data_IF_445373907951
#
_entry.id   IF_445373907951
#
_cell.length_a   1.000
_cell.length_b   1.000
_cell.length_c   1.000
_cell.angle_alpha   90.00
_cell.angle_beta   90.00
_cell.angle_gamma   90.00
#
_symmetry.space_group_name_H-M   'P 1'
#
loop_
_entity.id
_entity.type
_entity.pdbx_description
1 polymer ?
#
# COMPACT_ATOMS: atom_id res chain seq x y z
N UNK A 1 1.17 -2.22 14.96
CA UNK A 1 1.66 -1.17 15.93
C UNK A 1 2.62 -0.41 16.00
N UNK A 2 3.75 -1.20 15.52
CA UNK A 2 5.45 -0.36 15.57
C UNK A 2 6.65 -1.45 14.69
N UNK A 3 6.65 -0.70 13.75
CA UNK A 3 8.32 -1.12 13.52
C UNK A 3 9.50 -0.76 14.43
N UNK A 4 10.09 -2.68 14.91
CA UNK A 4 10.77 -2.72 15.50
C UNK A 4 11.95 -2.12 15.15
N UNK A 5 12.91 -1.38 15.70
CA UNK A 5 14.48 -0.77 15.18
C UNK A 5 15.12 -2.58 15.02
N UNK A 6 14.83 -3.34 15.77
CA UNK A 6 15.55 -4.72 15.66
C UNK A 6 15.60 -5.19 14.41
N UNK A 7 17.04 -5.27 13.33
CA UNK A 7 17.27 -5.68 11.84
C UNK A 7 17.02 -7.12 12.02
N UNK A 8 16.63 -7.93 12.90
CA UNK A 8 16.23 -9.33 12.95
C UNK A 8 14.44 -9.66 13.14
N UNK A 9 14.23 -8.55 12.70
CA UNK A 9 12.61 -8.69 12.73
C UNK A 9 11.88 -8.87 11.44
N UNK A 10 11.16 -10.21 10.98
CA UNK A 10 11.00 -10.72 10.53
C UNK A 10 9.31 -10.73 10.18
N UNK A 11 8.59 -9.74 8.86
CA UNK A 11 7.26 -9.16 9.01
C UNK A 11 6.38 -10.14 8.81
N UNK A 12 7.33 -11.36 8.28
CA UNK A 12 6.42 -12.47 8.02
C UNK A 12 6.17 -13.26 8.65
N UNK A 13 7.02 -13.38 10.12
CA UNK A 13 6.09 -14.35 11.79
C UNK A 13 5.09 -14.18 11.66
N UNK A 14 4.00 -14.75 11.28
CA UNK A 14 2.75 -15.15 12.27
C UNK A 14 2.56 -15.28 13.55
N UNK A 15 1.94 -13.87 14.20
CA UNK A 15 1.54 -14.16 15.88
C UNK A 15 2.76 -13.33 16.57
N UNK A 16 3.72 -12.63 16.26
CA UNK A 16 4.24 -11.94 16.68
C UNK A 16 3.44 -10.28 16.62
N UNK A 17 2.98 -9.58 17.96
CA UNK A 17 2.88 -8.60 18.08
C UNK A 17 3.80 -7.69 18.23
N UNK A 18 4.30 -6.07 17.78
CA UNK A 18 5.58 -5.97 18.29
C UNK A 18 5.21 -4.66 18.81
N UNK A 19 5.31 -4.56 19.96
CA UNK A 19 5.08 -3.54 21.02
C UNK A 19 6.14 -2.45 21.27
N UNK A 20 7.86 -2.94 20.41
CA UNK A 20 9.14 -1.91 20.80
C UNK A 20 9.07 -1.11 19.93
N UNK A 21 9.64 -0.16 19.45
CA UNK A 21 9.78 0.97 18.52
C UNK A 21 8.75 1.80 18.46
N UNK A 22 8.72 2.65 17.19
CA UNK A 22 8.22 3.85 16.67
C UNK A 22 6.32 3.65 16.48
N UNK A 23 5.31 4.16 17.30
CA UNK A 23 4.04 3.71 16.48
C UNK A 23 4.04 4.21 15.45
N UNK A 24 3.36 3.37 13.88
CA UNK A 24 2.85 4.39 12.72
C UNK A 24 1.61 4.61 13.06
N UNK A 25 1.59 5.98 11.78
CA UNK A 25 0.55 6.83 11.86
C UNK A 25 0.50 7.69 10.72
N UNK A 26 -0.61 8.06 10.58
CA UNK A 26 -0.80 9.04 9.16
C UNK A 26 -0.71 10.53 9.85
N UNK A 27 -0.24 11.27 9.55
CA UNK A 27 -0.27 12.59 10.21
C UNK A 27 -1.28 13.38 10.15
N UNK A 28 -2.12 13.69 8.81
CA UNK A 28 -3.14 13.92 8.42
C UNK A 28 -4.39 13.79 8.54
N UNK A 29 -5.29 14.91 9.48
CA UNK A 29 -6.62 14.29 9.84
C UNK A 29 -7.63 13.37 8.56
N UNK A 30 -7.26 13.69 7.86
CA UNK A 30 -7.58 12.42 6.09
C UNK A 30 -6.15 11.57 5.59
N UNK A 31 -6.89 11.09 4.89
CA UNK A 31 -6.01 9.72 3.62
C UNK A 31 -7.23 9.90 2.81
N UNK A 32 -6.39 9.33 1.62
CA UNK A 32 -6.74 8.71 0.55
C UNK A 32 -6.35 7.61 -0.17
N UNK A 33 -7.91 6.89 -0.98
CA UNK A 33 -7.22 5.64 -1.55
C UNK A 33 -7.98 5.56 -2.28
N UNK A 34 -7.55 4.70 -3.31
CA UNK A 34 -8.20 4.36 -4.48
C UNK A 34 -8.07 2.92 -5.03
N UNK A 35 -9.07 2.64 -5.74
CA UNK A 35 -9.45 1.82 -5.84
C UNK A 35 -9.19 1.22 -7.34
N UNK A 36 -8.20 -0.02 -8.22
CA UNK A 36 -8.25 -0.33 -9.03
C UNK A 36 -8.93 -0.29 -10.08
N UNK A 37 -9.17 0.20 -10.82
CA UNK A 37 -10.81 0.22 -11.95
C UNK A 37 -10.90 -1.56 -12.11
N UNK A 38 -10.27 -2.38 -12.38
CA UNK A 38 -10.10 -3.78 -12.71
C UNK A 38 -11.05 -4.45 -12.04
N UNK A 39 -10.45 -4.21 -10.31
CA UNK A 39 -10.78 -5.08 -9.32
C UNK A 39 -10.26 -6.43 -9.68
N UNK A 40 -11.18 -7.53 -9.16
CA UNK A 40 -10.98 -8.92 -9.04
C UNK A 40 -12.03 -9.37 -10.50
N UNK A 41 -11.66 -10.00 -10.75
CA UNK A 41 -12.63 -10.74 -12.49
C UNK A 41 -13.79 -11.31 -11.96
N UNK A 42 -13.55 -11.94 -10.70
CA UNK A 42 -14.69 -12.39 -10.07
C UNK A 42 -15.70 -11.58 -9.09
N UNK A 43 -15.32 -10.51 -9.11
CA UNK A 43 -16.16 -9.41 -8.06
C UNK A 43 -16.37 -7.90 -9.18
N UNK A 44 -17.89 -7.83 -9.17
CA UNK A 44 -18.25 -5.86 -9.61
C UNK A 44 -17.80 -5.62 -8.74
N UNK A 45 -17.03 -3.98 -9.46
CA UNK A 45 -16.43 -2.69 -8.43
C UNK A 45 -17.41 -2.71 -7.38
N UNK A 46 -18.64 -2.26 -7.57
CA UNK A 46 -19.31 -1.44 -7.17
C UNK A 46 -19.37 -2.02 -5.63
N UNK A 47 -19.40 -3.56 -5.53
CA UNK A 47 -19.26 -4.51 -4.33
C UNK A 47 -17.99 -4.74 -3.31
N UNK A 48 -16.91 -4.08 -4.45
CA UNK A 48 -15.54 -3.97 -3.82
C UNK A 48 -15.56 -2.75 -3.29
N UNK A 49 -15.78 -1.76 -3.48
CA UNK A 49 -16.06 0.09 -3.26
C UNK A 49 -17.07 -0.03 -1.93
N UNK A 50 -18.04 -0.56 -2.20
CA UNK A 50 -18.91 -0.85 -1.00
C UNK A 50 -18.19 -1.50 -0.03
N UNK A 51 -17.49 -2.55 0.11
CA UNK A 51 -16.55 -3.36 1.28
C UNK A 51 -15.47 -2.65 1.53
N UNK A 52 -14.88 -1.80 0.63
CA UNK A 52 -13.70 -1.38 1.24
C UNK A 52 -13.98 -0.26 1.97
N UNK A 53 -14.75 0.77 1.43
CA UNK A 53 -15.52 1.86 2.13
C UNK A 53 -15.96 1.73 4.03
N UNK A 54 -17.08 0.88 3.97
CA UNK A 54 -17.48 -0.13 5.41
C UNK A 54 -16.18 -0.33 6.22
N UNK A 55 -15.18 -1.32 5.19
CA UNK A 55 -14.20 -1.25 6.03
C UNK A 55 -13.20 -0.53 6.76
N UNK A 56 -12.98 0.66 6.01
CA UNK A 56 -12.46 1.58 6.87
C UNK A 56 -13.41 2.59 7.75
N UNK A 57 -15.06 2.37 7.59
CA UNK A 57 -16.00 3.39 8.13
C UNK A 57 -15.42 2.37 9.51
N UNK A 58 -15.54 1.01 9.76
CA UNK A 58 -15.14 0.74 10.41
C UNK A 58 -14.32 1.01 11.85
N UNK A 59 -12.80 0.98 11.47
CA UNK A 59 -11.99 1.87 11.92
C UNK A 59 -11.97 3.30 12.34
N UNK A 60 -12.46 3.82 11.62
CA UNK A 60 -12.73 5.65 11.51
C UNK A 60 -13.65 6.02 12.47
N UNK A 61 -15.00 5.19 12.67
CA UNK A 61 -15.66 5.20 13.55
C UNK A 61 -15.45 4.64 14.98
N UNK A 62 -14.50 4.05 15.60
CA UNK A 62 -14.27 3.78 16.58
C UNK A 62 -13.76 4.65 18.13
N UNK A 63 -14.82 4.11 18.93
CA UNK A 63 -15.07 5.45 19.69
C UNK A 63 -14.36 4.21 20.92
N UNK A 64 -13.42 5.84 21.30
CA UNK A 64 -11.95 5.97 22.38
C UNK A 64 -13.18 5.72 23.90
N UNK A 65 -12.75 4.77 24.70
CA UNK A 65 -13.50 5.08 26.64
C UNK A 65 -12.05 6.16 27.12
N UNK A 66 -13.34 6.30 27.56
CA UNK A 66 -12.30 7.46 28.72
C UNK A 66 -11.60 9.20 28.33
N UNK A 67 -11.86 9.26 27.46
CA UNK A 67 -11.67 10.88 26.59
C UNK A 67 -12.77 11.48 27.10
N UNK A 68 -12.30 12.74 27.41
CA UNK A 68 -12.93 13.34 28.08
C UNK A 68 -13.26 14.74 27.08
N UNK A 69 -13.08 14.50 25.88
CA UNK A 69 -12.88 15.55 24.59
C UNK A 69 -14.65 15.62 23.93
N UNK A 70 -14.91 16.59 23.44
CA UNK A 70 -16.11 16.87 22.77
C UNK A 70 -16.60 15.75 21.64
N UNK A 71 -15.81 14.67 21.51
CA UNK A 71 -15.54 13.33 20.62
C UNK A 71 -14.88 12.55 20.92
N UNK A 72 -15.82 11.40 21.31
CA UNK A 72 -14.91 10.29 21.65
C UNK A 72 -14.50 9.49 20.33
N UNK A 73 -14.48 9.89 19.58
CA UNK A 73 -13.97 9.34 17.93
C UNK A 73 -12.83 9.16 17.76
N UNK A 74 -12.03 8.39 17.22
CA UNK A 74 -10.40 8.76 16.68
C UNK A 74 -10.33 9.89 15.72
N UNK A 75 -9.41 10.29 15.58
CA UNK A 75 -9.01 11.72 14.72
C UNK A 75 -8.77 11.50 13.56
N UNK A 76 -8.90 10.55 12.76
CA UNK A 76 -8.63 9.95 11.45
C UNK A 76 -9.63 10.11 10.69
N UNK A 77 -9.95 10.55 9.30
CA UNK A 77 -10.84 9.88 8.21
C UNK A 77 -9.70 9.60 7.06
N UNK A 78 -11.01 8.48 6.50
CA UNK A 78 -10.27 7.44 4.96
C UNK A 78 -11.25 8.44 4.26
N UNK A 79 -10.76 8.49 2.88
CA UNK A 79 -11.38 9.09 1.60
C UNK A 79 -11.14 8.40 0.57
N UNK A 80 -11.97 7.71 -0.18
CA UNK A 80 -12.02 7.43 -1.87
C UNK A 80 -11.85 8.75 -2.58
N UNK A 81 -10.72 8.53 -3.25
CA UNK A 81 -10.01 9.36 -3.97
C UNK A 81 -10.14 9.30 -5.65
N UNK A 82 -11.24 8.36 -6.30
CA UNK A 82 -11.67 7.68 -7.46
C UNK A 82 -10.83 6.48 -7.62
N UNK A 83 -11.42 5.80 -8.69
CA UNK A 83 -10.60 4.68 -9.06
C UNK A 83 -9.26 5.12 -9.60
N UNK A 84 -8.14 4.03 -9.63
CA UNK A 84 -6.93 4.08 -10.34
C UNK A 84 -6.90 2.80 -11.16
N UNK A 85 -6.04 3.61 -12.43
CA UNK A 85 -5.80 3.16 -13.89
C UNK A 85 -4.22 2.24 -13.68
N UNK A 86 -3.81 2.02 -12.55
CA UNK A 86 -2.48 1.31 -12.09
C UNK A 86 -2.42 0.32 -11.33
N UNK A 87 -1.69 -0.57 -11.65
CA UNK A 87 -1.57 -2.42 -11.05
C UNK A 87 -0.30 -2.63 -10.16
N UNK A 88 0.15 -1.63 -10.05
CA UNK A 88 1.67 -1.29 -9.44
C UNK A 88 1.37 -0.66 -7.80
N UNK A 89 1.97 -1.62 -7.11
CA UNK A 89 2.70 -0.49 -5.95
C UNK A 89 3.24 0.21 -6.03
N UNK A 90 3.38 1.48 -5.93
CA UNK A 90 4.11 2.21 -5.38
C UNK A 90 3.87 3.76 -5.51
N UNK A 91 4.99 3.31 -3.66
CA UNK A 91 5.38 3.98 -2.95
C UNK A 91 6.38 5.44 -2.92
N UNK A 92 6.72 5.84 -3.59
CA UNK A 92 7.94 7.09 -3.78
C UNK A 92 7.89 8.24 -2.92
N UNK A 93 9.01 8.54 -2.91
CA UNK A 93 9.01 10.12 -1.98
C UNK A 93 8.78 10.77 -2.76
N UNK A 94 9.60 11.42 -4.01
CA UNK A 94 9.63 12.49 -4.64
C UNK A 94 8.83 12.83 -5.85
N UNK A 95 7.95 11.78 -5.87
CA UNK A 95 6.85 11.99 -6.33
C UNK A 95 5.23 11.68 -6.28
N UNK A 96 4.37 12.20 -6.54
CA UNK A 96 2.71 11.83 -6.55
C UNK A 96 3.02 10.32 -6.59
N UNK A 97 1.85 10.02 -5.49
CA UNK A 97 1.19 8.98 -5.05
C UNK A 97 0.10 8.22 -4.88
N UNK A 98 -0.59 7.58 -5.36
CA UNK A 98 -1.84 6.68 -4.61
C UNK A 98 -1.46 5.36 -3.81
N UNK A 99 -2.48 5.63 -2.95
CA UNK A 99 -2.69 4.59 -1.80
C UNK A 99 -3.71 3.71 -2.40
N UNK A 100 -3.11 2.29 -3.11
CA UNK A 100 -4.21 1.65 -4.31
C UNK A 100 -4.24 0.16 -3.06
N UNK A 101 -5.31 0.09 -3.63
CA UNK A 101 -6.04 -0.96 -3.40
C UNK A 101 -5.87 -2.02 -4.37
N UNK A 102 -5.35 -2.88 -4.70
CA UNK A 102 -5.16 -4.13 -6.30
C UNK A 102 -5.65 -5.41 -5.89
N UNK A 103 -5.99 -6.36 -6.63
CA UNK A 103 -6.85 -7.66 -6.92
C UNK A 103 -5.54 -8.34 -7.98
N UNK A 104 -4.77 -9.20 -7.33
CA UNK A 104 -3.81 -10.24 -7.75
C UNK A 104 -4.16 -11.52 -8.38
N UNK A 105 -5.15 -10.94 -9.22
CA UNK A 105 -6.06 -12.66 -10.16
C UNK A 105 -4.77 -13.58 -10.74
N UNK A 106 -3.78 -12.60 -11.75
CA UNK A 106 -2.99 -13.23 -12.77
C UNK A 106 -1.91 -14.07 -12.28
N UNK A 107 -1.00 -13.21 -10.59
CA UNK A 107 -0.05 -13.57 -9.74
C UNK A 107 0.08 -13.68 -8.93
N UNK A 108 0.80 -13.94 -7.88
CA UNK A 108 1.14 -13.72 -6.62
C UNK A 108 2.79 -13.80 -6.30
N UNK A 109 3.34 -12.34 -6.43
CA UNK A 109 4.67 -12.27 -6.38
C UNK A 109 4.91 -10.80 -5.76
N UNK A 110 6.27 -10.92 -5.65
CA UNK A 110 7.31 -9.44 -5.37
C UNK A 110 7.31 -8.70 -6.32
N UNK A 111 7.32 -7.73 -6.34
CA UNK A 111 7.84 -6.03 -7.56
C UNK A 111 9.25 -6.80 -8.25
N UNK A 112 10.18 -7.53 -7.83
CA UNK A 112 11.18 -8.57 -7.96
C UNK A 112 10.76 -9.59 -9.56
N UNK A 113 9.88 -9.94 -8.96
CA UNK A 113 9.23 -11.28 -9.65
C UNK A 113 9.03 -12.56 -9.01
N UNK A 114 9.95 -12.49 -7.48
CA UNK A 114 9.61 -13.70 -6.56
C UNK A 114 8.01 -14.02 -6.19
N UNK A 115 8.49 -15.77 -6.33
CA UNK A 115 6.75 -16.35 -5.94
C UNK A 115 6.42 -15.42 -4.17
N UNK A 116 5.48 -15.00 -3.61
CA UNK A 116 4.88 -15.01 -2.38
C UNK A 116 4.44 -16.06 -1.90
N UNK A 117 4.01 -16.33 -0.65
CA UNK A 117 3.25 -17.75 -0.30
C UNK A 117 2.12 -17.48 -0.45
N UNK A 118 1.98 -19.02 -0.87
CA UNK A 118 0.34 -18.90 -1.56
C UNK A 118 -0.78 -18.70 -0.17
N UNK A 119 -0.08 -18.71 0.75
CA UNK A 119 -0.76 -18.74 2.15
C UNK A 119 -1.50 -17.73 2.43
N UNK A 120 -0.60 -16.26 2.17
CA UNK A 120 -1.16 -15.25 2.42
C UNK A 120 -1.97 -14.33 1.51
N UNK A 121 -3.16 -14.07 2.41
CA UNK A 121 -4.81 -13.19 1.65
C UNK A 121 -4.53 -12.18 1.14
N UNK A 122 -4.25 -11.52 1.88
CA UNK A 122 -3.87 -10.11 1.58
C UNK A 122 -2.55 -9.40 1.78
N UNK A 123 -1.93 -8.26 2.10
CA UNK A 123 -0.57 -7.88 2.26
C UNK A 123 -0.32 -6.49 2.11
N UNK A 124 -1.01 -5.34 2.91
CA UNK A 124 -0.92 -4.13 2.60
C UNK A 124 1.03 -3.79 3.20
N UNK A 125 1.21 -3.11 1.85
CA UNK A 125 2.50 -2.44 2.02
C UNK A 125 2.62 -1.01 2.52
N UNK A 126 3.33 -0.93 3.47
CA UNK A 126 3.31 0.66 4.20
C UNK A 126 4.62 1.38 4.45
N UNK A 127 4.70 2.59 3.22
CA UNK A 127 6.17 3.66 3.28
C UNK A 127 5.78 4.22 4.60
N UNK A 128 6.91 4.62 5.65
CA UNK A 128 7.04 5.38 6.62
C UNK A 128 8.41 5.83 7.02
N UNK A 129 8.49 6.77 7.67
CA UNK A 129 10.23 7.98 8.52
C UNK A 129 9.87 6.37 9.37
N UNK A 130 11.12 5.77 9.20
CA UNK A 130 11.77 4.84 10.50
C UNK A 130 11.99 6.05 11.77
N UNK A 131 12.57 6.85 11.73
CA UNK A 131 12.72 7.65 12.55
C UNK A 131 11.43 7.93 13.61
N UNK A 132 10.46 8.49 13.18
CA UNK A 132 9.27 8.83 13.21
C UNK A 132 7.69 8.51 13.71
N UNK A 133 8.00 7.18 12.40
CA UNK A 133 6.45 6.82 12.36
C UNK A 133 5.61 7.25 11.11
N UNK A 134 6.21 8.34 10.94
CA UNK A 134 5.37 8.81 9.95
C UNK A 134 4.72 7.96 8.62
N UNK A 135 3.51 8.00 8.47
CA UNK A 135 3.14 6.95 6.97
C UNK A 135 3.06 7.96 6.10
N UNK A 136 3.89 7.47 4.72
CA UNK A 136 3.96 8.08 3.64
C UNK A 136 2.68 7.85 2.65
N UNK A 137 3.00 6.51 2.74
CA UNK A 137 2.02 5.83 1.75
C UNK A 137 1.44 4.85 2.53
N UNK A 138 0.75 3.78 1.79
CA UNK A 138 0.06 2.31 1.90
C UNK A 138 -1.00 2.08 0.63
N UNK A 139 -0.04 0.66 0.64
CA UNK A 139 -0.94 -0.15 -0.92
C UNK A 139 -1.22 -1.62 -0.32
N UNK A 140 -2.21 -1.80 -0.97
CA UNK A 140 -2.89 -3.04 -0.15
C UNK A 140 -3.22 -3.73 -1.70
N UNK A 141 -2.86 -5.36 -1.80
CA UNK A 141 -2.75 -6.16 -2.44
C UNK A 141 -3.29 -7.19 -2.27
N UNK A 142 -4.35 -7.71 -2.65
CA UNK A 142 -5.77 -8.56 -2.26
C UNK A 142 -5.57 -10.21 -3.27
N UNK A 143 -5.00 -11.55 -2.63
CA UNK A 143 -4.46 -12.84 -3.34
C UNK A 143 -5.32 -13.12 -4.27
N UNK A 144 -6.34 -12.81 -4.93
CA UNK A 144 -7.40 -13.24 -5.79
C UNK A 144 -7.05 -14.72 -6.65
N UNK A 145 -5.29 -14.52 -7.00
CA UNK A 145 -4.73 -15.80 -7.59
C UNK A 145 -4.81 -17.02 -6.55
N UNK A 146 -4.43 -17.39 -5.87
CA UNK A 146 -4.68 -18.21 -4.94
C UNK A 146 -6.20 -18.37 -4.08
N UNK A 147 -6.54 -17.48 -3.95
CA UNK A 147 -7.89 -17.95 -3.09
C UNK A 147 -9.18 -17.03 -3.94
N UNK A 148 -10.12 -17.29 -3.30
CA UNK A 148 -11.47 -17.36 -3.74
C UNK A 148 -12.11 -16.13 -2.34
N UNK A 149 -12.59 -14.98 -2.85
CA UNK A 149 -13.34 -14.54 -2.19
C UNK A 149 -14.44 -14.21 -2.54
N UNK A 150 -15.52 -13.90 -1.12
CA UNK A 150 -17.09 -13.37 -1.70
C UNK A 150 -17.17 -12.15 -1.13
N UNK A 151 -17.52 -11.13 -1.74
CA UNK A 151 -17.93 -9.99 -1.32
C UNK A 151 -19.62 -10.27 -0.64
N UNK A 152 -20.27 -11.19 -0.23
CA UNK A 152 -21.26 -11.24 0.78
C UNK A 152 -21.17 -12.06 1.69
N UNK A 153 -22.00 -13.44 2.16
CA UNK A 153 -21.75 -14.27 2.99
C UNK A 153 -20.82 -15.56 1.95
N UNK A 154 -20.07 -15.64 2.82
CA UNK A 154 -18.63 -16.39 2.10
C UNK A 154 -19.38 -17.84 2.63
N UNK A 155 -18.91 -18.99 1.37
CA UNK A 155 -19.33 -20.42 1.30
C UNK A 155 -18.05 -21.17 2.04
N UNK A 156 -17.76 -22.37 2.14
CA UNK A 156 -16.69 -23.13 2.91
C UNK A 156 -15.90 -22.79 2.13
N UNK A 157 -15.61 -22.59 1.36
CA UNK A 157 -14.28 -22.84 0.58
C UNK A 157 -13.89 -21.62 -0.05
N UNK A 158 -14.08 -20.13 0.21
CA UNK A 158 -14.03 -18.33 0.13
C UNK A 158 -13.85 -17.85 1.76
N UNK A 159 -12.88 -17.27 1.08
CA UNK A 159 -12.23 -15.87 2.40
C UNK A 159 -13.61 -15.03 2.18
N UNK A 160 -14.03 -14.19 3.13
CA UNK A 160 -14.99 -13.24 3.69
C UNK A 160 -14.52 -11.44 3.15
N UNK A 161 -14.49 -11.02 2.07
CA UNK A 161 -13.79 -10.50 1.46
C UNK A 161 -13.78 -9.08 2.53
N UNK A 162 -14.84 -8.55 3.41
CA UNK A 162 -14.88 -7.81 4.46
C UNK A 162 -14.15 -7.96 5.41
N UNK A 163 -14.23 -9.31 6.10
CA UNK A 163 -12.92 -9.49 7.30
C UNK A 163 -11.43 -9.16 6.87
N UNK A 164 -11.13 -9.84 5.45
CA UNK A 164 -10.08 -9.58 4.78
C UNK A 164 -9.26 -7.83 4.46
N UNK A 165 -10.24 -7.63 4.14
CA UNK A 165 -10.11 -5.87 3.30
C UNK A 165 -10.32 -5.33 5.23
N UNK A 166 -11.12 -5.60 6.18
CA UNK A 166 -10.74 -4.90 7.41
C UNK A 166 -9.75 -4.90 7.66
N UNK A 167 -9.08 -6.12 8.00
CA UNK A 167 -7.67 -6.64 8.88
C UNK A 167 -6.78 -5.24 7.59
N UNK A 168 -6.83 -5.75 6.33
CA UNK A 168 -5.42 -5.03 5.66
C UNK A 168 -5.89 -3.48 6.04
N UNK A 169 -7.37 -2.89 6.39
CA UNK A 169 -7.59 -1.39 6.84
C UNK A 169 -6.67 -1.09 7.92
N UNK A 170 -6.85 -1.81 8.88
CA UNK A 170 -5.97 -1.78 9.98
C UNK A 170 -4.36 -1.47 10.18
N UNK A 171 -3.96 -2.38 9.40
CA UNK A 171 -2.48 -2.56 8.67
C UNK A 171 -2.24 -0.92 7.62
N UNK A 172 -3.28 -0.07 6.94
CA UNK A 172 -3.40 0.65 6.26
C UNK A 172 -2.94 2.01 7.10
N UNK A 173 -3.97 1.93 8.52
CA UNK A 173 -3.77 2.72 9.53
C UNK A 173 -2.92 2.53 10.25
N UNK A 174 -1.87 1.77 10.19
CA UNK A 174 -0.41 1.23 11.07
C UNK A 174 -0.69 0.35 12.47
N UNK A 175 -1.84 0.40 12.19
CA UNK A 175 -1.99 -1.25 13.38
C UNK A 175 -1.44 -2.46 12.80
N UNK A 176 -0.52 -3.36 14.17
CA UNK A 176 0.03 -4.16 13.98
C UNK A 176 -0.89 -5.44 14.58
N UNK A 177 -0.87 -6.97 13.88
CA UNK A 177 -1.33 -7.95 14.42
C UNK A 177 -1.31 -7.96 16.07
N UNK A 178 -2.79 -8.38 16.01
CA UNK A 178 -3.44 -9.09 18.11
C UNK A 178 -2.86 -10.36 18.18
N UNK A 179 -2.28 -10.90 19.55
CA UNK A 179 -2.39 -11.82 19.91
C UNK A 179 -4.14 -12.55 20.28
N UNK A 180 -5.05 -11.54 20.12
CA UNK A 180 -6.82 -11.77 20.40
C UNK A 180 -7.44 -12.51 19.47
N UNK A 181 -7.24 -13.77 19.54
CA UNK A 181 -8.54 -14.69 18.37
C UNK A 181 -9.71 -13.99 17.86
N UNK A 182 -10.40 -12.65 18.47
CA UNK A 182 -11.59 -12.26 18.47
C UNK A 182 -11.28 -11.02 17.42
N UNK A 183 -10.01 -10.63 17.39
CA UNK A 183 -9.67 -9.20 17.34
C UNK A 183 -9.50 -9.35 15.56
N UNK A 184 -9.94 -8.59 14.90
CA UNK A 184 -9.71 -7.92 13.15
C UNK A 184 -8.59 -8.14 13.00
N UNK A 185 -7.69 -7.87 14.07
CA UNK A 185 -5.88 -7.77 13.18
C UNK A 185 -5.28 -9.30 13.99
N UNK A 186 -6.01 -10.39 14.28
CA UNK A 186 -5.56 -11.78 14.57
C UNK A 186 -4.84 -12.14 12.89
N UNK A 187 -4.32 -12.55 13.32
CA UNK A 187 -2.88 -12.90 11.90
C UNK A 187 -3.82 -14.01 11.13
N UNK A 188 -4.64 -14.60 11.47
CA UNK A 188 -5.27 -15.88 10.65
C UNK A 188 -7.03 -16.13 10.51
N UNK A 189 -7.37 -16.46 9.04
CA UNK A 189 -8.74 -16.61 8.77
C UNK A 189 -8.75 -17.78 8.23
N UNK A 190 -9.89 -18.65 8.94
CA UNK A 190 -10.79 -19.72 8.39
C UNK A 190 -11.64 -18.93 7.39
N UNK A 191 -11.22 -20.22 5.90
CA UNK A 191 -12.48 -20.06 4.87
C UNK A 191 -14.12 -20.34 5.44
N UNK A 192 -15.01 -19.73 5.04
CA UNK A 192 -16.44 -19.55 5.57
C UNK A 192 -16.58 -19.44 6.26
N UNK A 193 -15.73 -18.09 6.82
CA UNK A 193 -16.06 -17.22 8.53
C UNK A 193 -16.48 -15.58 8.01
N UNK A 194 -17.23 -14.66 8.42
CA UNK A 194 -16.98 -13.54 8.50
C UNK A 194 -17.16 -12.54 9.46
N UNK A 195 -16.04 -14.00 11.03
CA UNK A 195 -16.44 -13.32 12.21
C UNK A 195 -15.48 -11.57 12.51
N UNK A 196 -14.73 -11.99 11.71
CA UNK A 196 -13.79 -10.75 11.56
C UNK A 196 -14.35 -9.29 10.94
N UNK A 197 -15.32 -8.50 10.87
CA UNK A 197 -16.21 -7.72 10.10
C UNK A 197 -16.36 -6.94 10.86
N UNK A 198 -16.34 -6.82 12.15
CA UNK A 198 -16.15 -5.83 13.09
C UNK A 198 -15.03 -5.78 14.15
N UNK A 199 -14.94 -4.63 14.56
CA UNK A 199 -13.74 -4.41 15.54
C UNK A 199 -13.84 -4.83 16.88
N UNK A 200 -12.56 -5.77 17.70
CA UNK A 200 -13.17 -6.26 18.82
C UNK A 200 -12.57 -5.09 19.46
N UNK A 201 -12.22 -5.08 21.31
CA UNK A 201 -11.64 -4.23 22.18
C UNK A 201 -9.81 -4.00 22.08
N UNK A 202 -9.89 -4.92 21.46
CA UNK A 202 -8.10 -4.68 20.82
C UNK A 202 -7.82 -4.16 19.81
N UNK A 203 -8.58 -4.15 18.91
CA UNK A 203 -8.22 -3.75 17.73
C UNK A 203 -9.12 -2.14 18.27
N UNK A 204 -9.89 -1.72 18.89
CA UNK A 204 -10.53 -0.49 19.21
C UNK A 204 -9.70 0.27 20.26
N UNK A 205 -8.71 -0.62 21.23
CA UNK A 205 -7.68 -0.13 21.87
C UNK A 205 -6.39 0.41 21.11
N UNK A 206 -6.17 -0.61 19.96
CA UNK A 206 -5.12 -0.26 19.32
C UNK A 206 -5.21 0.92 17.95
N UNK A 207 -6.37 1.29 17.76
CA UNK A 207 -6.38 2.58 16.85
C UNK A 207 -6.75 3.92 17.77
N UNK A 208 -7.36 4.35 19.03
CA UNK A 208 -7.71 4.70 19.68
C UNK A 208 -5.80 5.16 20.16
N UNK A 209 -5.20 4.47 20.45
CA UNK A 209 -4.25 4.71 20.89
C UNK A 209 -3.15 5.78 19.73
N UNK A 210 -3.38 5.49 18.88
CA UNK A 210 -2.24 6.21 17.81
C UNK A 210 -3.32 7.23 17.13
N UNK A 211 -4.65 7.12 16.80
CA UNK A 211 -5.32 8.12 16.46
C UNK A 211 -6.47 8.92 17.38
N UNK A 212 -6.04 9.86 18.72
CA UNK A 212 -6.69 9.79 20.12
C UNK A 212 -8.05 11.18 19.56
N UNK A 213 -9.00 10.92 20.07
CA UNK A 213 -9.92 12.03 19.94
C UNK A 213 -9.15 13.31 19.81
N UNK A 214 -8.10 14.10 20.35
CA UNK A 214 -8.08 15.21 20.43
C UNK A 214 -7.11 15.82 19.49
N UNK A 215 -6.91 14.65 18.48
CA UNK A 215 -5.98 15.34 17.04
C UNK A 215 -4.67 14.64 17.09
N UNK A 216 -3.93 14.39 18.54
CA UNK A 216 -2.67 14.01 18.47
C UNK A 216 -2.08 12.96 17.91
N UNK A 217 -1.19 12.25 17.97
CA UNK A 217 -0.28 11.18 17.25
C UNK A 217 0.99 11.00 18.33
N UNK A 218 1.01 9.82 18.66
CA UNK A 218 1.96 9.56 19.32
C UNK A 218 3.70 9.44 18.60
N UNK A 219 4.88 10.49 19.00
CA UNK A 219 6.20 10.14 18.29
C UNK A 219 6.67 9.60 19.98
N UNK A 220 7.83 9.20 19.39
CA UNK A 220 8.94 8.54 20.05
C UNK A 220 9.10 9.60 21.24
N UNK A 221 8.71 9.14 22.56
CA UNK A 221 8.89 10.67 23.37
C UNK A 221 8.04 11.78 23.49
N UNK A 222 7.43 12.10 22.44
CA UNK A 222 6.74 13.23 22.17
C UNK A 222 5.15 12.79 21.94
N UNK A 223 4.71 13.98 21.51
CA UNK A 223 3.35 14.07 20.30
C UNK A 223 3.11 15.04 19.25
N UNK A 224 2.53 15.22 18.43
CA UNK A 224 2.59 15.51 17.49
C UNK A 224 1.00 15.59 16.92
N UNK A 225 0.27 17.01 16.60
CA UNK A 225 -0.73 17.18 16.39
C UNK A 225 -1.16 17.35 14.57
N UNK A 226 -2.24 16.62 14.68
CA UNK A 226 -3.02 15.96 13.25
C UNK A 226 -2.48 17.60 12.30
N UNK A 227 -2.35 17.57 10.97
CA UNK A 227 -2.53 18.41 10.38
C UNK A 227 -4.36 18.99 10.09
N UNK A 228 -4.66 20.36 10.24
CA UNK A 228 -5.65 20.74 10.80
C UNK A 228 -7.16 20.81 9.63
N UNK A 229 -6.64 20.34 8.30
CA UNK A 229 -8.19 20.23 7.50
C UNK A 229 -7.98 18.93 7.02
N UNK A 230 -9.15 18.52 6.80
CA UNK A 230 -9.16 17.00 5.87
C UNK A 230 -8.70 17.39 4.81
N UNK A 231 -7.11 16.54 4.40
CA UNK A 231 -6.99 17.28 2.88
C UNK A 231 -6.33 15.08 2.60
N UNK A 232 -7.27 15.02 2.04
CA UNK A 232 -6.73 13.00 1.33
C UNK A 232 -5.92 13.21 0.45
N UNK A 233 -5.31 13.95 0.24
CA UNK A 233 -4.46 13.64 -1.44
C UNK A 233 -2.96 13.10 -0.75
N UNK A 234 -2.66 12.00 -1.49
CA UNK A 234 -1.59 11.19 -0.95
C UNK A 234 -0.05 12.18 -0.86
N UNK A 235 1.03 11.74 -0.58
CA UNK A 235 1.93 12.04 0.21
C UNK A 235 2.80 12.43 -1.61
N UNK A 236 3.24 13.81 -1.72
CA UNK A 236 3.49 14.33 -3.09
C UNK A 236 2.87 14.44 -3.81
N UNK A 237 1.47 14.29 -3.85
CA UNK A 237 0.18 14.36 -4.81
C UNK A 237 -0.57 13.11 -5.09
N UNK A 238 -1.40 13.27 -5.74
CA UNK A 238 -2.79 12.66 -6.18
C UNK A 238 -2.28 11.95 -7.54
N UNK A 239 -1.81 10.83 -7.49
CA UNK A 239 -1.71 9.99 -9.21
C UNK A 239 -2.43 9.11 -9.32
N UNK A 240 -3.44 8.76 -10.26
CA UNK A 240 -3.82 7.99 -10.28
C UNK A 240 -4.02 6.61 -11.35
N UNK A 241 -2.38 7.11 -12.65
CA UNK A 241 -2.22 6.95 -13.37
C UNK A 241 -1.16 6.07 -13.33
N UNK A 242 -0.81 4.86 -13.38
CA UNK A 242 1.27 4.78 -13.63
C UNK A 242 1.85 5.52 -14.33
N UNK A 243 2.83 6.06 -13.88
CA UNK A 243 3.77 7.03 -14.86
C UNK A 243 3.91 5.78 -15.53
N UNK A 244 3.76 5.89 -16.64
CA UNK A 244 4.66 5.12 -18.12
C UNK A 244 6.21 6.52 -17.90
N UNK A 245 7.39 5.19 -17.40
CA UNK A 245 8.35 5.76 -17.66
C UNK A 245 8.56 6.99 -18.80
N UNK A 246 9.19 8.41 -18.29
CA UNK A 246 9.39 9.15 -19.22
C UNK A 246 9.88 8.55 -20.26
N UNK A 247 9.38 8.12 -21.32
CA UNK A 247 10.58 7.80 -23.06
C UNK A 247 11.55 8.87 -22.46
N UNK A 248 13.15 8.64 -22.50
CA UNK A 248 13.65 8.92 -22.12
C UNK A 248 13.76 9.97 -23.67
N UNK A 249 13.14 11.57 -23.34
CA UNK A 249 13.17 12.89 -24.34
C UNK A 249 14.89 12.62 -24.65
N UNK A 250 15.95 11.69 -24.79
CA UNK A 250 16.91 12.04 -25.93
C UNK A 250 16.35 13.17 -26.77
N UNK A 251 17.25 14.43 -25.66
CA UNK A 251 17.03 15.74 -26.92
C UNK A 251 17.76 14.83 -27.91
N UNK A 252 17.72 14.77 -28.98
CA UNK A 252 17.81 14.56 -30.22
C UNK A 252 18.66 15.52 -30.76
N UNK A 253 19.87 15.75 -30.37
CA UNK A 253 21.02 16.64 -30.73
C UNK A 253 20.64 16.33 -32.47
N UNK A 254 20.00 17.31 -33.16
CA UNK A 254 20.12 17.00 -34.45
C UNK A 254 21.54 17.33 -34.85
N UNK A 255 21.69 15.86 -35.76
CA UNK A 255 22.97 15.23 -36.15
C UNK A 255 24.07 16.62 -36.79
N UNK A 256 25.31 17.19 -36.13
CA UNK A 256 25.77 18.29 -36.76
C UNK A 256 25.93 17.93 -38.23
N UNK A 257 25.65 18.61 -39.21
CA UNK A 257 26.08 18.38 -40.45
C UNK A 257 27.72 17.99 -40.94
N UNK A 258 28.42 18.42 -39.98
CA UNK A 258 29.52 18.79 -40.31
C UNK A 258 30.36 17.31 -39.87
N UNK A 259 29.74 16.55 -39.10
CA UNK A 259 30.38 15.36 -38.46
C UNK A 259 29.85 14.22 -39.02
N UNK A 260 28.98 14.22 -40.61
CA UNK A 260 28.68 13.21 -41.84
C UNK A 260 30.02 13.43 -42.59
N UNK A 261 30.86 14.21 -42.98
CA UNK A 261 31.58 14.37 -43.65
C UNK A 261 33.09 13.28 -43.27
N UNK A 262 33.23 13.00 -41.74
CA UNK A 262 34.31 12.36 -41.18
C UNK A 262 34.35 11.31 -41.17
N UNK A 263 33.15 10.88 -40.74
CA UNK A 263 32.90 9.51 -40.45
C UNK A 263 32.60 8.29 -42.36
N UNK A 264 32.54 9.32 -42.57
CA UNK A 264 32.62 8.73 -44.36
C UNK A 264 34.29 8.74 -44.67
N UNK A 265 35.10 9.73 -44.98
CA UNK A 265 36.40 9.53 -44.90
C UNK A 265 36.99 7.88 -44.15
N UNK A 266 36.50 7.99 -42.76
CA UNK A 266 37.41 6.72 -42.08
C UNK A 266 36.74 4.82 -42.50
N UNK A 267 35.64 5.28 -42.53
CA UNK A 267 35.11 3.95 -43.41
C UNK A 267 35.75 3.16 -44.79
N UNK A 268 36.34 4.30 -45.59
CA UNK A 268 36.93 3.86 -47.11
C UNK A 268 38.00 3.89 -46.77
N UNK A 269 38.85 4.02 -45.83
CA UNK A 269 40.23 3.57 -45.83
C UNK A 269 40.35 2.26 -44.95
N UNK A 270 39.43 1.93 -44.29
CA UNK A 270 39.14 0.25 -43.39
C UNK A 270 39.31 -0.45 -44.73
N UNK A 271 38.00 -0.16 -45.30
CA UNK A 271 38.24 -1.09 -46.90
C UNK A 271 39.20 -1.17 -47.63
N UNK A 272 40.30 -0.47 -48.00
CA UNK A 272 41.48 -0.93 -48.49
C UNK A 272 42.34 -1.74 -47.72
N UNK A 273 42.18 -1.48 -46.41
CA UNK A 273 43.39 -2.45 -45.86
C UNK A 273 43.11 -4.03 -46.06
N UNK A 274 41.87 -4.37 -45.97
CA UNK A 274 41.66 -5.90 -45.66
C UNK A 274 41.48 -6.51 -47.17
N UNK A 275 41.48 -5.49 -48.96
CA UNK A 275 41.51 -6.05 -49.82
C UNK A 275 42.86 -6.21 -50.12
N UNK A 276 44.04 -5.60 -49.34
CA UNK A 276 45.37 -6.01 -49.82
C UNK A 276 46.03 -7.35 -48.91
N UNK A 277 45.38 -8.14 -47.83
CA UNK A 277 45.59 -9.14 -47.22
C UNK A 277 45.25 -10.58 -47.64
N UNK A 278 44.74 -10.77 -49.20
CA UNK A 278 44.20 -11.94 -49.79
C UNK A 278 45.12 -12.52 -51.07
N UNK A 279 46.08 -11.93 -51.34
CA UNK A 279 46.57 -11.78 -52.48
C UNK A 279 48.41 -12.29 -51.73
N UNK A 280 48.56 -13.39 -51.00
CA UNK A 280 50.17 -13.65 -50.75
C UNK A 280 50.09 -15.14 -50.18
#
# INVERSE_FOLDING_TARGET
RTVSIDPSFNPSETGRCFEEGVPLFWRNACVGYSIDNRVSRKLAFEVVANVVARSFTRWTGASCAGESTASSRVSIDVRDVGPALCQKVETALDRPNVNVILFRDNEWKTADGAARSPDTIGLTTVKFNTETGEIFGADMELNTYHHTMSGGEPTANEYDLTSVVTHEAGHFLGIAHSEQQQAVMYATYDKGRSSARELFGDDVRGICSVYRPDGTRPVLGSKVTSGGACDPTPYGGLQRDCETEPESAGCATAPDPRAGAAASLLMAVAGLALARRRRA
#
